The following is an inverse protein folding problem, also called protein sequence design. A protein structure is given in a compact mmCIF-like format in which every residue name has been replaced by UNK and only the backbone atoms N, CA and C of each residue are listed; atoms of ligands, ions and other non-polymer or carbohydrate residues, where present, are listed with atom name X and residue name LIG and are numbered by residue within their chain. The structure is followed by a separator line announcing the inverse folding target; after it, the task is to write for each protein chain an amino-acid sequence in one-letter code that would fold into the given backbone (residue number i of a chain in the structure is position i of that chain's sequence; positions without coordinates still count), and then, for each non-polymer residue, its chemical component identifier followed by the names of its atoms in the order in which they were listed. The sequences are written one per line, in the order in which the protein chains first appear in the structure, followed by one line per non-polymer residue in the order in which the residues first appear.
data_IF_418202028201
#
_entry.id   IF_418202028201
#
_cell.length_a   1.000
_cell.length_b   1.000
_cell.length_c   1.000
_cell.angle_alpha   90.00
_cell.angle_beta   90.00
_cell.angle_gamma   90.00
#
_symmetry.space_group_name_H-M   'P 1'
#
loop_
_entity.id
_entity.type
_entity.pdbx_description
1 polymer ?
#
# COMPACT_ATOMS: atom_id res chain seq x y z
N UNK A 1 -9.28 -3.08 -6.72
CA UNK A 1 -8.47 -2.84 -5.74
C UNK A 1 -6.98 -1.98 -5.77
N UNK A 2 -6.64 -2.09 -6.84
CA UNK A 2 -5.16 -1.38 -6.81
C UNK A 2 -5.57 0.37 -6.70
N UNK A 3 -6.48 0.75 -7.95
CA UNK A 3 -7.09 2.32 -8.03
C UNK A 3 -7.32 3.12 -6.53
N UNK A 4 -7.44 1.90 -5.49
CA UNK A 4 -7.62 2.52 -4.21
C UNK A 4 -6.62 2.88 -3.42
N UNK A 5 -5.98 1.82 -3.56
CA UNK A 5 -4.65 1.91 -2.38
C UNK A 5 -3.85 2.51 -3.32
N UNK A 6 -3.96 3.16 -4.86
CA UNK A 6 -3.32 4.00 -5.54
C UNK A 6 -3.66 5.60 -4.97
N UNK A 7 -4.83 5.76 -4.83
CA UNK A 7 -5.32 6.86 -4.29
C UNK A 7 -4.94 7.09 -3.19
N UNK A 8 -4.92 6.17 -2.09
CA UNK A 8 -4.72 6.55 -0.73
C UNK A 8 -2.93 6.80 -1.04
N UNK A 9 -2.27 6.56 -1.55
CA UNK A 9 -0.61 6.73 -1.38
C UNK A 9 -0.78 7.88 -1.81
N UNK A 10 -1.19 8.40 -3.35
CA UNK A 10 -0.88 9.54 -4.02
C UNK A 10 -1.23 10.75 -2.13
N UNK A 11 -2.81 10.28 -2.17
CA UNK A 11 -3.00 11.46 -1.29
C UNK A 11 -1.97 11.55 0.16
N UNK A 12 -1.51 10.11 0.63
CA UNK A 12 -0.52 10.65 1.70
C UNK A 12 0.85 10.68 1.57
N UNK A 13 1.12 10.91 0.31
CA UNK A 13 2.24 11.44 -0.17
C UNK A 13 2.34 12.93 -1.17
N UNK A 14 1.01 12.90 -1.55
CA UNK A 14 0.80 14.57 -2.22
C UNK A 14 1.61 14.38 -3.30
N UNK A 15 1.27 13.44 -3.79
CA UNK A 15 1.55 13.05 -5.62
C UNK A 15 0.72 12.60 -6.31
N UNK A 16 0.84 12.81 -7.47
CA UNK A 16 0.15 12.26 -8.17
C UNK A 16 -0.15 10.65 -8.90
N UNK A 17 -1.55 10.29 -8.73
CA UNK A 17 -1.89 9.08 -8.36
C UNK A 17 -0.96 8.24 -9.64
N UNK A 18 -0.75 9.01 -11.10
CA UNK A 18 -0.29 8.67 -12.32
C UNK A 18 1.38 8.21 -12.14
N UNK A 19 1.89 8.94 -11.09
CA UNK A 19 3.18 8.46 -10.38
C UNK A 19 2.93 6.76 -9.83
N UNK A 20 2.33 6.26 -9.80
CA UNK A 20 1.98 5.27 -8.76
C UNK A 20 1.79 3.86 -9.70
N UNK A 21 2.37 3.13 -9.88
CA UNK A 21 1.72 1.92 -10.56
C UNK A 21 2.12 0.84 -9.74
N UNK A 22 1.26 -0.55 -10.19
CA UNK A 22 2.07 -1.77 -9.69
C UNK A 22 3.62 -2.01 -8.86
N UNK A 23 4.44 -1.80 -10.17
CA UNK A 23 5.73 -2.09 -10.21
C UNK A 23 7.01 -0.86 -9.49
N UNK A 24 5.78 0.45 -9.05
CA UNK A 24 6.77 1.24 -8.33
C UNK A 24 6.66 0.43 -6.69
N UNK A 25 8.47 1.36 -6.49
CA UNK A 25 9.06 0.21 -4.91
C UNK A 25 8.61 1.69 -4.03
N UNK A 26 8.01 0.82 -2.62
CA UNK A 26 7.81 1.98 -1.39
C UNK A 26 8.75 2.91 -1.37
N UNK A 27 10.21 1.89 -1.66
CA UNK A 27 11.87 2.84 -1.60
C UNK A 27 11.56 4.03 -2.54
N UNK A 28 11.36 3.71 -4.01
CA UNK A 28 11.56 4.63 -4.63
C UNK A 28 10.35 6.35 -4.68
N UNK A 29 9.58 5.80 -3.53
CA UNK A 29 8.56 6.89 -2.96
C UNK A 29 9.03 7.68 -1.80
N UNK A 30 10.09 7.21 -1.38
CA UNK A 30 10.56 7.24 -0.59
C UNK A 30 10.16 7.07 1.28
N UNK A 31 9.09 6.33 1.46
CA UNK A 31 8.63 5.52 1.84
C UNK A 31 9.80 4.36 2.76
N UNK A 32 10.07 4.54 4.31
CA UNK A 32 11.10 3.54 4.67
C UNK A 32 9.97 2.44 5.29
N UNK A 33 10.76 1.54 6.35
CA UNK A 33 9.77 0.33 6.41
C UNK A 33 8.84 0.64 7.57
N UNK A 34 9.27 1.87 8.32
CA UNK A 34 8.32 1.96 9.42
C UNK A 34 7.18 2.49 8.72
N UNK A 35 7.37 3.43 7.90
CA UNK A 35 6.25 4.29 7.54
C UNK A 35 5.20 3.10 6.35
N UNK A 36 6.25 2.23 5.65
CA UNK A 36 5.12 1.09 5.11
C UNK A 36 4.20 -0.09 6.21
N UNK A 37 4.31 0.10 7.16
CA UNK A 37 3.80 -0.59 8.35
C UNK A 37 2.64 0.14 8.44
N UNK A 38 3.22 1.48 9.30
CA UNK A 38 1.97 2.49 9.63
C UNK A 38 0.75 2.71 8.55
N UNK A 39 0.98 2.52 6.96
CA UNK A 39 0.00 2.37 5.94
C UNK A 39 -0.54 1.50 6.24
N UNK A 40 0.12 0.37 6.41
CA UNK A 40 -0.81 -1.31 6.38
C UNK A 40 -1.78 -1.14 7.30
N UNK A 41 -1.18 -0.44 8.80
CA UNK A 41 -2.41 -0.56 9.69
C UNK A 41 -3.38 0.48 9.63
N UNK A 42 -2.97 1.71 8.63
CA UNK A 42 -3.96 2.82 8.32
C UNK A 42 -5.14 2.05 7.31
N UNK A 43 -4.72 0.74 6.39
CA UNK A 43 -5.92 0.14 5.64
C UNK A 43 -5.84 -0.36 6.13
N UNK A 44 -6.05 -1.31 7.30
CA UNK A 44 -6.60 -2.33 7.99
C UNK A 44 -7.74 -1.86 8.29
N UNK A 45 -7.68 -0.55 9.08
CA UNK A 45 -8.60 0.44 9.87
C UNK A 45 -9.93 0.96 8.70
N UNK A 46 -9.41 0.82 7.44
CA UNK A 46 -10.30 2.26 6.33
C UNK A 46 -10.83 0.77 5.63
N UNK A 47 -10.42 -0.32 5.76
CA UNK A 47 -10.79 -1.95 4.56
C UNK A 47 -11.31 -2.61 6.08
N UNK A 48 -11.33 -2.67 7.26
CA UNK A 48 -12.02 -3.44 8.87
C UNK A 48 -11.32 -4.87 7.82
N UNK A 49 -10.44 -4.75 7.54
CA UNK A 49 -9.73 -6.52 7.54
C UNK A 49 -8.35 -6.35 8.56
N UNK A 50 -8.13 -7.30 8.69
CA UNK A 50 -6.94 -7.92 9.67
C UNK A 50 -5.50 -8.12 8.80
N UNK A 51 -5.08 -7.42 8.44
CA UNK A 51 -3.52 -7.41 7.37
C UNK A 51 -2.54 -7.59 8.29
N UNK A 52 -2.28 -8.63 8.69
CA UNK A 52 -0.98 -9.50 9.44
C UNK A 52 0.37 -9.30 8.02
N UNK A 53 1.19 -8.15 8.61
CA UNK A 53 2.42 -8.01 7.36
C UNK A 53 2.91 -8.75 7.70
N UNK A 54 3.45 -10.37 7.42
CA UNK A 54 4.11 -11.30 7.82
C UNK A 54 5.77 -10.92 6.55
N UNK A 55 5.47 -10.86 5.28
CA UNK A 55 6.38 -10.46 4.28
C UNK A 55 6.81 -9.27 4.20
N UNK A 56 7.94 -8.78 3.69
CA UNK A 56 8.68 -7.63 2.98
C UNK A 56 7.29 -7.38 1.90
N UNK A 57 6.71 -6.42 1.42
CA UNK A 57 6.05 -5.83 0.71
C UNK A 57 7.15 -4.88 0.11
N UNK A 58 7.50 -4.97 -1.39
CA UNK A 58 8.60 -3.84 -2.04
C UNK A 58 7.80 -2.80 -2.64
N UNK A 59 6.47 -3.36 -3.19
CA UNK A 59 5.89 -2.82 -4.47
C UNK A 59 4.53 -2.43 -4.53
N UNK A 60 3.75 -1.79 -4.71
CA UNK A 60 2.59 -1.35 -4.53
C UNK A 60 2.00 -2.63 -4.89
N UNK A 61 2.17 -3.30 -6.51
CA UNK A 61 1.42 -4.32 -6.71
C UNK A 61 1.45 -5.76 -5.91
N UNK A 62 2.56 -5.83 -5.00
CA UNK A 62 2.25 -6.66 -3.92
C UNK A 62 1.78 -6.56 -2.96
N UNK A 63 1.54 -5.25 -2.23
CA UNK A 63 0.65 -4.26 -1.33
C UNK A 63 -1.10 -4.67 -1.94
N UNK A 64 -1.15 -4.62 -3.35
CA UNK A 64 -2.61 -4.74 -3.69
C UNK A 64 -2.83 -5.95 -3.85
N UNK A 65 -1.99 -6.97 -4.15
CA UNK A 65 -1.96 -8.42 -3.99
C UNK A 65 -2.21 -8.96 -2.56
N UNK A 66 -1.50 -8.21 -1.90
CA UNK A 66 -1.69 -9.06 -0.17
C UNK A 66 -2.91 -8.68 0.34
N UNK A 67 -3.42 -7.51 0.30
CA UNK A 67 -4.89 -6.70 0.21
C UNK A 67 -6.21 -7.76 0.32
N UNK A 68 -5.79 -8.05 -1.04
CA UNK A 68 -6.87 -8.82 -2.11
C UNK A 68 -6.76 -10.06 -1.55
N UNK A 69 -6.11 -10.91 -1.35
CA UNK A 69 -5.88 -11.78 -0.75
C UNK A 69 -6.37 -12.08 0.32
N UNK A 70 -6.59 -11.37 1.60
CA UNK A 70 -7.36 -10.70 2.34
C UNK A 70 -8.58 -10.77 2.35
N UNK A 71 -9.69 -10.20 1.51
CA UNK A 71 -10.67 -9.59 1.44
C UNK A 71 -11.75 -10.94 0.85
N UNK A 72 -10.48 -11.74 0.31
CA UNK A 72 -11.40 -12.90 -0.39
C UNK A 72 -11.79 -13.90 0.63
#
# INVERSE_FOLDING_TARGET
MFEKIQAYLANQLDISPDDITPETTFESLGIDSLDTVEMVMDLEEQLGVDLELEDKIATVGELVDFVESKLD
#
